data_IF_363530402305
#
_entry.id   IF_363530402305
#
_cell.length_a   1.000
_cell.length_b   1.000
_cell.length_c   1.000
_cell.angle_alpha   90.00
_cell.angle_beta   90.00
_cell.angle_gamma   90.00
#
_symmetry.space_group_name_H-M   'P 1'
#
loop_
_entity.id
_entity.type
_entity.pdbx_description
1 polymer ?
#
# COMPACT_ATOMS: atom_id res chain seq x y z
N UNK A 1 19.09 -4.21 -9.48
CA UNK A 1 17.66 -4.96 -9.62
C UNK A 1 16.67 -3.68 -9.17
N UNK A 2 15.49 -3.56 -10.00
CA UNK A 2 14.37 -2.72 -9.27
C UNK A 2 13.73 -3.65 -8.21
N UNK A 3 14.19 -2.69 -6.89
CA UNK A 3 13.08 -3.13 -5.73
C UNK A 3 12.14 -3.56 -5.61
N UNK A 4 11.30 -4.64 -5.28
CA UNK A 4 9.82 -4.94 -5.63
C UNK A 4 9.43 -3.77 -4.91
N UNK A 5 7.95 -2.93 -5.44
CA UNK A 5 6.72 -2.07 -4.73
C UNK A 5 6.81 -2.63 -3.83
N UNK A 6 6.29 -3.66 -3.38
CA UNK A 6 5.99 -4.73 -2.60
C UNK A 6 6.84 -5.88 -1.94
N UNK A 7 7.20 -5.39 -0.69
CA UNK A 7 8.20 -6.65 -0.44
C UNK A 7 7.59 -7.84 0.51
N UNK A 8 6.82 -8.90 -0.42
CA UNK A 8 6.09 -9.89 -0.41
C UNK A 8 6.50 -10.96 0.01
N UNK A 9 7.77 -10.91 0.51
CA UNK A 9 8.99 -11.29 1.26
C UNK A 9 8.66 -11.39 3.13
N UNK A 10 8.15 -10.26 3.75
CA UNK A 10 7.61 -9.66 4.85
C UNK A 10 6.51 -10.43 5.06
N UNK A 11 6.27 -11.12 6.02
CA UNK A 11 5.14 -11.51 6.37
C UNK A 11 4.13 -10.40 6.63
N UNK A 12 4.37 -9.52 7.80
CA UNK A 12 3.20 -8.30 8.15
C UNK A 12 2.95 -8.19 6.96
N UNK A 13 3.65 -7.80 6.21
CA UNK A 13 3.22 -6.98 4.30
C UNK A 13 2.23 -7.92 3.76
N UNK A 14 2.41 -9.20 4.00
CA UNK A 14 1.54 -10.06 3.24
C UNK A 14 0.27 -10.40 4.47
N UNK A 15 0.42 -9.88 5.28
CA UNK A 15 -0.84 -10.17 6.30
C UNK A 15 -1.65 -9.27 6.28
N UNK A 16 -1.05 -7.52 5.74
CA UNK A 16 -1.96 -6.41 5.91
C UNK A 16 -2.27 -6.08 4.31
N UNK A 17 -1.93 -6.58 3.52
CA UNK A 17 -1.85 -7.02 1.66
C UNK A 17 -3.73 -7.64 2.19
N UNK A 18 -3.50 -8.83 2.59
CA UNK A 18 -4.51 -9.95 2.60
C UNK A 18 -5.74 -9.07 3.28
N UNK A 19 -5.77 -8.52 4.47
CA UNK A 19 -6.68 -7.86 5.22
C UNK A 19 -7.26 -6.62 4.37
N UNK A 20 -6.56 -6.02 3.61
CA UNK A 20 -6.75 -4.88 2.29
C UNK A 20 -7.64 -5.07 1.58
N UNK A 21 -7.03 -6.80 1.31
CA UNK A 21 -8.06 -7.59 -0.05
C UNK A 21 -9.65 -7.74 0.35
N UNK A 22 -9.49 -7.90 1.76
CA UNK A 22 -10.27 -8.30 2.28
C UNK A 22 -11.38 -7.15 2.55
N UNK A 23 -10.78 -6.08 2.67
CA UNK A 23 -11.91 -4.65 2.66
C UNK A 23 -11.97 -3.90 1.63
N UNK A 24 -11.10 -4.16 0.63
CA UNK A 24 -11.38 -3.01 -0.53
C UNK A 24 -10.53 -2.20 -0.35
N UNK A 25 -9.75 -2.00 0.40
CA UNK A 25 -8.79 -0.37 0.80
C UNK A 25 -7.69 -0.92 2.07
N UNK A 26 -6.78 -0.28 1.61
CA UNK A 26 -5.59 0.05 2.48
C UNK A 26 -5.75 1.15 3.46
N UNK A 27 -5.12 1.73 4.95
CA UNK A 27 -5.37 2.99 5.68
C UNK A 27 -4.04 3.46 5.33
N UNK A 28 -3.87 4.77 5.85
CA UNK A 28 -2.40 5.54 5.69
C UNK A 28 -1.62 4.63 6.30
N UNK A 29 -2.64 4.63 7.54
CA UNK A 29 -1.22 3.99 8.70
C UNK A 29 -0.85 2.64 8.16
N UNK A 30 -1.20 1.71 7.50
CA UNK A 30 -1.24 0.39 7.32
C UNK A 30 -0.01 0.45 5.93
N UNK A 31 -0.49 1.76 4.86
CA UNK A 31 0.60 2.21 4.08
C UNK A 31 1.99 2.55 4.76
N UNK A 32 1.70 3.60 5.12
CA UNK A 32 3.48 4.01 6.18
C UNK A 32 4.14 2.88 6.63
N UNK A 33 3.10 1.52 7.40
CA UNK A 33 4.13 0.63 7.90
C UNK A 33 4.49 -0.38 6.81
N UNK A 34 3.83 -0.56 5.88
CA UNK A 34 4.56 -1.43 4.56
C UNK A 34 5.57 -0.92 3.68
N UNK A 35 5.79 0.48 3.59
CA UNK A 35 6.18 1.31 2.39
C UNK A 35 6.90 1.92 2.74
N UNK A 36 6.83 2.90 4.47
CA UNK A 36 7.33 4.08 4.93
C UNK A 36 6.78 5.15 4.57
N UNK A 37 7.13 6.27 4.99
CA UNK A 37 6.45 7.34 5.33
C UNK A 37 6.78 8.11 3.96
N UNK A 38 8.08 7.72 3.36
CA UNK A 38 8.22 8.53 1.89
C UNK A 38 8.75 7.56 1.06
N UNK A 39 7.46 7.43 0.42
CA UNK A 39 7.47 7.00 -1.00
C UNK A 39 7.67 7.92 -2.02
N UNK A 40 9.35 7.89 -3.27
CA UNK A 40 8.97 9.16 -4.01
C UNK A 40 7.45 8.56 -4.91
N UNK A 41 7.39 10.22 -5.54
CA UNK A 41 5.61 10.65 -6.37
C UNK A 41 5.76 9.21 -7.65
N UNK A 42 6.91 8.88 -7.98
CA UNK A 42 6.73 7.69 -9.65
C UNK A 42 6.68 6.22 -8.93
N UNK A 43 7.17 6.19 -7.76
CA UNK A 43 7.34 5.11 -6.87
C UNK A 43 5.41 4.85 -6.51
N UNK A 44 5.18 5.53 -5.75
CA UNK A 44 3.44 6.19 -5.53
C UNK A 44 2.49 6.06 -6.79
N UNK A 45 3.02 6.23 -7.70
CA UNK A 45 2.04 5.82 -8.55
C UNK A 45 2.51 4.87 -9.30
N UNK A 46 3.03 4.16 -9.45
CA UNK A 46 3.36 2.75 -9.52
C UNK A 46 2.84 1.65 -8.98
N UNK A 47 2.99 1.90 -7.33
CA UNK A 47 2.29 1.04 -6.18
C UNK A 47 0.62 1.33 -6.64
N UNK A 48 0.31 2.59 -7.06
CA UNK A 48 -1.07 2.96 -6.74
C UNK A 48 -1.87 1.92 -7.93
N UNK A 49 -0.98 1.81 -9.18
CA UNK A 49 -1.53 0.69 -10.52
C UNK A 49 -1.20 -0.55 -9.75
N UNK A 50 -0.67 -1.17 -9.12
CA UNK A 50 -0.32 -2.14 -8.70
C UNK A 50 -1.51 -2.70 -8.01
N UNK A 51 -2.01 -1.70 -6.50
CA UNK A 51 -2.68 -1.81 -5.71
C UNK A 51 -4.36 -2.17 -6.25
N UNK A 52 -4.68 -0.81 -7.59
CA UNK A 52 -5.82 -0.99 -8.28
C UNK A 52 -5.95 -2.45 -9.10
N UNK A 53 -5.08 -3.01 -9.32
CA UNK A 53 -5.22 -4.61 -10.43
C UNK A 53 -5.54 -5.33 -9.18
N UNK A 54 -5.03 -5.28 -8.00
CA UNK A 54 -5.54 -5.95 -6.71
C UNK A 54 -6.89 -5.73 -6.18
N UNK A 55 -7.43 -4.81 -6.65
CA UNK A 55 -9.14 -4.33 -6.13
C UNK A 55 -8.87 -3.44 -5.00
N UNK A 56 -7.23 -2.84 -4.38
CA UNK A 56 -7.38 -2.42 -3.73
C UNK A 56 -6.84 -0.71 -3.97
N UNK A 57 -7.99 0.18 -2.87
CA UNK A 57 -7.77 1.85 -2.78
C UNK A 57 -6.73 1.99 -1.84
N UNK A 58 -6.20 3.10 -1.79
CA UNK A 58 -5.67 3.98 -0.26
C UNK A 58 -6.75 4.59 -0.01
N UNK A 59 -7.18 4.03 0.90
CA UNK A 59 -7.71 5.27 1.68
C UNK A 59 -7.39 6.20 3.08
N UNK A 60 -6.83 7.39 2.16
CA UNK A 60 -6.14 8.07 3.19
C UNK A 60 -7.77 9.17 3.22
N UNK A 61 -7.97 8.77 4.84
CA UNK A 61 -7.98 9.22 5.62
C UNK A 61 -8.06 10.81 6.00
N UNK A 62 -8.24 11.65 5.41
CA UNK A 62 -7.99 13.22 5.06
C UNK A 62 -9.82 13.48 6.31
N UNK A 63 -9.47 13.11 7.30
CA UNK A 63 -10.47 14.03 8.12
C UNK A 63 -9.75 15.49 8.50
N UNK A 64 -10.30 16.13 7.55
CA UNK A 64 -10.30 17.32 8.19
C UNK A 64 -9.55 18.02 9.34
N UNK A 65 -9.14 18.98 9.41
CA UNK A 65 -8.14 20.12 10.31
C UNK A 65 -7.99 21.01 9.83
#
# INVERSE_FOLDING_TARGET
MPEPLIDLSNPESWRLLKQARKRGYLTRDEFDQMFGSELPPDRMAALKRELWKLHITILVTGDKR
#
